data_IF_010397566003
#
_entry.id   IF_010397566003
#
_cell.length_a   1.000
_cell.length_b   1.000
_cell.length_c   1.000
_cell.angle_alpha   90.00
_cell.angle_beta   90.00
_cell.angle_gamma   90.00
#
_symmetry.space_group_name_H-M   'P 1'
#
loop_
_entity.id
_entity.type
_entity.pdbx_description
1 polymer ?
#
# COMPACT_ATOMS: atom_id res chain seq x y z
N UNK A 1 -17.33 -25.77 -41.17
CA UNK A 1 -17.38 -25.69 -39.39
C UNK A 1 -16.54 -25.94 -38.28
N UNK A 2 -15.43 -26.48 -38.57
CA UNK A 2 -14.40 -26.94 -37.75
C UNK A 2 -13.76 -26.01 -37.24
N UNK A 3 -13.45 -24.59 -38.41
CA UNK A 3 -12.95 -23.66 -38.10
C UNK A 3 -13.59 -22.19 -37.16
N UNK A 4 -14.92 -22.31 -38.05
CA UNK A 4 -16.02 -21.48 -37.05
C UNK A 4 -16.44 -21.93 -35.33
N UNK A 5 -16.14 -23.17 -34.98
CA UNK A 5 -16.06 -23.78 -33.77
C UNK A 5 -14.65 -23.20 -32.63
N UNK A 6 -14.03 -23.58 -33.45
CA UNK A 6 -12.45 -23.25 -32.58
C UNK A 6 -12.46 -21.53 -32.59
N UNK A 7 -12.65 -20.90 -33.98
CA UNK A 7 -12.71 -19.32 -33.62
C UNK A 7 -13.73 -18.67 -32.01
N UNK A 8 -14.88 -19.26 -32.09
CA UNK A 8 -16.10 -19.30 -31.16
C UNK A 8 -14.81 -19.81 -29.83
N UNK A 9 -14.35 -20.51 -29.78
CA UNK A 9 -13.78 -21.14 -28.50
C UNK A 9 -12.71 -20.26 -28.08
N UNK A 10 -11.91 -19.88 -28.95
CA UNK A 10 -11.10 -18.83 -28.61
C UNK A 10 -11.73 -17.39 -28.05
N UNK A 11 -12.32 -17.11 -28.73
CA UNK A 11 -13.27 -15.70 -28.26
C UNK A 11 -13.88 -15.81 -26.73
N UNK A 12 -14.73 -16.66 -26.66
CA UNK A 12 -15.12 -17.04 -25.64
C UNK A 12 -14.23 -17.06 -23.89
N UNK A 13 -13.25 -18.23 -24.68
CA UNK A 13 -11.81 -18.18 -23.73
C UNK A 13 -10.95 -16.53 -23.43
N UNK A 14 -11.36 -15.94 -24.27
CA UNK A 14 -10.48 -14.81 -24.21
C UNK A 14 -11.40 -13.30 -23.40
N UNK A 15 -13.09 -13.68 -24.01
CA UNK A 15 -13.97 -12.99 -22.86
C UNK A 15 -13.62 -13.52 -21.32
N UNK A 16 -13.77 -14.68 -21.06
CA UNK A 16 -13.84 -15.09 -19.47
C UNK A 16 -12.74 -15.09 -18.98
N UNK A 17 -11.09 -14.80 -19.61
CA UNK A 17 -9.98 -14.18 -18.72
C UNK A 17 -10.05 -12.75 -18.29
N UNK A 18 -11.20 -11.61 -19.61
CA UNK A 18 -11.35 -10.31 -19.23
C UNK A 18 -12.16 -10.15 -18.20
N UNK A 19 -13.12 -11.16 -17.55
CA UNK A 19 -14.09 -10.96 -16.53
C UNK A 19 -13.25 -10.97 -15.26
N UNK A 20 -12.16 -11.81 -15.28
CA UNK A 20 -11.67 -12.28 -14.12
C UNK A 20 -10.52 -11.16 -13.30
N UNK A 21 -10.49 -10.14 -14.42
CA UNK A 21 -9.12 -9.24 -13.96
C UNK A 21 -9.49 -8.07 -12.89
N UNK A 22 -10.59 -7.95 -12.34
CA UNK A 22 -11.63 -7.15 -10.86
C UNK A 22 -10.34 -7.41 -10.05
N UNK A 23 -10.03 -6.66 -9.74
CA UNK A 23 -9.06 -6.66 -8.40
C UNK A 23 -9.57 -5.85 -7.29
N UNK A 24 -9.75 -6.47 -6.08
CA UNK A 24 -10.53 -5.66 -4.93
C UNK A 24 -9.31 -4.79 -4.54
N UNK A 25 -9.92 -3.68 -3.78
CA UNK A 25 -9.21 -2.75 -3.19
C UNK A 25 -9.57 -3.43 -1.37
N UNK A 26 -8.13 -3.28 -1.00
CA UNK A 26 -8.25 -3.93 0.31
C UNK A 26 -7.15 -2.50 0.44
N UNK A 27 -7.72 -1.93 1.50
CA UNK A 27 -7.01 -1.00 2.50
C UNK A 27 -6.29 -0.68 3.71
N UNK A 28 -5.30 -0.50 4.16
CA UNK A 28 -4.43 -0.63 5.81
C UNK A 28 -3.89 0.72 5.83
N UNK A 29 -4.54 0.63 6.91
CA UNK A 29 -4.10 1.49 7.95
C UNK A 29 -2.79 1.34 8.59
N UNK A 30 -1.80 1.44 8.50
CA UNK A 30 -0.53 1.73 9.80
C UNK A 30 -0.06 3.18 10.34
N UNK A 31 -0.33 3.01 11.71
CA UNK A 31 -0.42 4.16 12.32
C UNK A 31 1.10 4.66 13.54
N UNK A 32 2.35 5.60 12.84
CA UNK A 32 2.86 6.25 13.32
C UNK A 32 3.06 5.78 14.72
N UNK A 33 2.22 6.04 15.37
CA UNK A 33 2.68 6.04 17.17
C UNK A 33 2.10 4.69 18.10
N UNK A 34 1.96 3.56 16.98
CA UNK A 34 2.19 1.86 17.33
C UNK A 34 3.21 1.86 18.07
N UNK A 35 4.11 2.32 17.23
CA UNK A 35 6.05 2.41 17.60
C UNK A 35 6.54 2.29 19.06
N UNK A 36 5.47 3.51 19.97
CA UNK A 36 5.67 3.58 21.02
C UNK A 36 4.44 2.52 21.91
N UNK A 37 3.57 1.68 21.57
CA UNK A 37 3.34 0.62 22.62
C UNK A 37 4.09 -0.44 23.17
N UNK A 38 4.10 -0.63 24.36
CA UNK A 38 4.67 -1.61 25.05
C UNK A 38 4.19 -3.42 24.64
N UNK A 39 5.62 -4.10 24.96
CA UNK A 39 5.14 -5.72 24.81
C UNK A 39 4.87 -5.98 23.86
N UNK A 40 3.78 -7.15 23.41
CA UNK A 40 2.99 -7.50 22.15
C UNK A 40 2.07 -6.35 21.32
N UNK A 41 1.99 -5.38 22.27
CA UNK A 41 1.00 -3.98 21.50
C UNK A 41 2.35 -3.54 20.85
N UNK A 42 3.57 -3.28 20.98
CA UNK A 42 3.92 -2.33 19.68
C UNK A 42 4.43 -3.24 18.12
N UNK A 43 4.08 -2.24 17.41
CA UNK A 43 3.73 -3.12 16.27
C UNK A 43 4.52 -2.06 15.04
N UNK A 44 5.32 -2.73 14.81
CA UNK A 44 6.41 -2.04 13.59
C UNK A 44 5.87 -2.03 12.15
N UNK A 45 6.67 -1.49 10.90
CA UNK A 45 5.71 -1.62 9.85
C UNK A 45 6.65 -3.27 8.96
N UNK A 46 7.83 -3.34 9.80
CA UNK A 46 8.40 -4.82 9.58
C UNK A 46 7.50 -5.77 9.99
N UNK A 47 6.14 -5.65 11.02
CA UNK A 47 5.15 -6.65 11.46
C UNK A 47 4.25 -6.72 10.30
N UNK A 48 4.44 -6.26 9.09
CA UNK A 48 2.69 -5.99 7.87
C UNK A 48 3.59 -6.91 7.16
N UNK A 49 2.59 -7.91 7.02
CA UNK A 49 2.27 -9.06 6.20
C UNK A 49 2.59 -8.51 4.73
N UNK A 50 2.81 -7.72 3.38
CA UNK A 50 2.51 -7.04 1.84
C UNK A 50 1.58 -8.18 1.09
N UNK A 51 0.89 -9.40 1.69
CA UNK A 51 0.10 -9.79 1.01
C UNK A 51 -1.18 -9.69 1.67
N UNK A 52 -1.37 -8.92 2.36
CA UNK A 52 -2.72 -8.77 3.46
C UNK A 52 -3.82 -7.49 2.51
N UNK A 53 -3.05 -6.88 1.72
CA UNK A 53 -3.08 -4.64 1.48
C UNK A 53 -3.14 -5.34 -0.28
N UNK A 54 -3.75 -4.43 -0.41
CA UNK A 54 -3.50 -3.40 -2.05
C UNK A 54 -2.96 -2.38 -1.56
N UNK A 55 -3.50 -1.30 -0.69
CA UNK A 55 -3.28 0.01 0.01
C UNK A 55 -2.50 -0.30 0.92
N UNK A 56 -1.14 0.78 0.97
CA UNK A 56 -1.30 0.53 2.60
C UNK A 56 -1.25 2.17 3.37
N UNK A 57 -2.12 2.48 3.52
CA UNK A 57 -2.58 4.46 4.68
C UNK A 57 -1.47 4.43 5.63
N UNK A 58 -0.36 5.23 5.40
CA UNK A 58 0.43 6.18 6.12
C UNK A 58 -0.23 6.61 7.17
N UNK A 59 -0.54 6.84 8.63
CA UNK A 59 -1.36 7.78 9.14
C UNK A 59 -0.07 8.23 10.45
N UNK A 60 0.22 9.39 10.69
CA UNK A 60 -0.08 10.35 9.44
C UNK A 60 1.28 11.30 9.19
N UNK A 61 1.16 12.34 8.20
CA UNK A 61 1.99 13.56 7.85
C UNK A 61 1.05 14.43 8.68
N UNK A 62 1.97 15.68 9.09
CA UNK A 62 1.57 16.80 9.31
C UNK A 62 1.31 17.82 7.98
N UNK A 63 0.87 18.96 8.29
CA UNK A 63 0.46 19.99 6.63
C UNK A 63 1.62 21.23 7.41
N UNK A 64 2.35 21.68 6.64
CA UNK A 64 3.51 22.91 6.68
C UNK A 64 2.27 23.47 6.10
N UNK A 65 1.85 24.51 7.05
CA UNK A 65 0.57 25.88 6.52
C UNK A 65 1.54 26.87 5.94
N UNK A 66 2.87 26.97 6.00
CA UNK A 66 3.66 28.29 5.71
C UNK A 66 3.83 27.77 3.93
N UNK A 67 4.51 26.27 3.87
CA UNK A 67 4.76 26.02 2.15
C UNK A 67 3.75 25.28 2.06
N UNK A 68 2.42 25.10 2.37
CA UNK A 68 1.22 24.02 2.24
C UNK A 68 1.50 22.27 1.40
N UNK A 69 2.80 22.10 2.32
CA UNK A 69 3.16 20.96 1.57
C UNK A 69 3.10 19.54 3.19
N UNK A 70 3.02 18.57 2.55
CA UNK A 70 3.20 17.11 3.48
C UNK A 70 4.72 17.47 4.24
N UNK A 71 4.27 17.60 5.72
CA UNK A 71 5.46 17.34 6.48
C UNK A 71 5.49 16.33 7.77
N UNK A 72 6.76 15.71 7.72
CA UNK A 72 6.78 14.70 9.23
C UNK A 72 5.59 15.05 10.45
N UNK A 73 5.19 13.64 10.91
CA UNK A 73 4.59 13.82 11.85
C UNK A 73 5.43 13.70 13.02
N UNK A 74 5.91 12.89 13.12
CA UNK A 74 7.37 12.21 14.37
C UNK A 74 8.87 12.77 13.22
N UNK A 75 9.35 13.35 14.14
CA UNK A 75 10.98 13.00 14.18
C UNK A 75 11.69 11.73 12.95
N UNK A 76 11.36 11.28 13.49
CA UNK A 76 11.96 9.66 13.23
C UNK A 76 10.89 9.01 12.13
N UNK A 77 9.55 9.51 11.17
CA UNK A 77 9.03 9.69 10.43
C UNK A 77 10.26 9.36 8.82
N UNK A 78 11.22 10.02 9.11
CA UNK A 78 12.22 10.70 7.74
C UNK A 78 13.53 9.96 8.18
N UNK A 79 13.80 9.38 8.60
CA UNK A 79 14.71 8.76 9.21
C UNK A 79 14.89 7.28 9.32
N UNK A 80 15.50 6.45 8.59
CA UNK A 80 15.90 4.85 8.47
C UNK A 80 16.56 4.52 10.02
N UNK A 81 15.30 4.07 10.83
CA UNK A 81 15.33 3.42 11.98
C UNK A 81 15.38 2.49 11.62
N UNK A 82 16.27 1.13 12.68
CA UNK A 82 15.57 -0.69 12.45
C UNK A 82 14.06 -0.42 12.97
N UNK A 83 13.30 0.61 13.34
CA UNK A 83 12.09 0.62 13.95
C UNK A 83 10.89 1.33 12.60
N UNK A 84 11.61 1.58 11.93
CA UNK A 84 10.88 2.47 10.62
C UNK A 84 11.61 1.57 9.61
N UNK A 85 10.80 0.52 9.13
CA UNK A 85 11.31 -0.28 7.37
C UNK A 85 10.93 1.53 6.82
N UNK A 86 11.58 2.04 5.48
CA UNK A 86 11.46 2.91 5.00
C UNK A 86 10.61 3.64 4.17
N UNK A 87 10.12 3.98 5.31
CA UNK A 87 8.83 5.29 5.01
C UNK A 87 9.16 6.53 5.00
N UNK A 88 10.34 6.99 4.96
CA UNK A 88 9.60 8.45 4.24
C UNK A 88 9.10 8.49 3.48
N UNK A 89 8.01 9.89 3.72
CA UNK A 89 7.44 10.60 2.92
C UNK A 89 7.97 10.33 1.30
N UNK A 90 9.13 9.68 1.11
CA UNK A 90 9.44 9.83 -0.27
C UNK A 90 9.34 7.90 -0.76
N UNK A 91 8.78 7.15 0.03
CA UNK A 91 8.76 5.85 -0.47
C UNK A 91 7.38 5.12 -0.69
N UNK A 92 6.53 6.18 0.16
CA UNK A 92 4.61 5.63 0.00
C UNK A 92 4.54 5.90 -1.47
N UNK A 93 5.27 6.52 -2.13
CA UNK A 93 4.74 6.78 -3.78
C UNK A 93 5.56 5.44 -4.25
N UNK A 94 6.30 4.47 -3.87
CA UNK A 94 6.96 3.64 -4.23
C UNK A 94 5.66 2.41 -4.31
N UNK A 95 6.05 1.66 -4.73
CA UNK A 95 5.33 0.38 -4.69
C UNK A 95 6.04 -0.31 -3.02
N UNK A 96 5.02 -0.34 -2.20
CA UNK A 96 5.86 -1.40 -0.98
C UNK A 96 5.62 -2.93 -2.05
N UNK A 97 6.67 -3.37 -2.11
CA UNK A 97 7.30 -4.91 -2.88
C UNK A 97 6.02 -5.37 -2.45
N UNK A 98 6.25 -6.67 -4.39
CA UNK A 98 4.95 -7.20 -4.51
C UNK A 98 3.56 -6.26 -4.98
N UNK A 99 3.55 -5.64 -5.34
CA UNK A 99 2.83 -4.75 -5.66
C UNK A 99 1.35 -3.94 -5.39
N UNK A 100 2.08 -3.40 -3.99
CA UNK A 100 0.98 -3.05 -3.14
C UNK A 100 1.37 -1.29 -2.61
N UNK A 101 -0.08 -0.24 -3.05
CA UNK A 101 0.12 1.13 -3.28
C UNK A 101 0.41 1.93 -1.95
N UNK A 102 1.84 2.48 -2.25
CA UNK A 102 1.26 3.49 -0.53
C UNK A 102 0.52 4.27 -0.73
N UNK A 103 0.07 5.01 0.25
CA UNK A 103 -1.06 6.03 0.56
C UNK A 103 -0.50 7.22 1.99
N UNK A 104 0.23 8.07 1.62
CA UNK A 104 0.23 9.29 2.86
C UNK A 104 -1.37 9.83 3.23
N UNK A 105 -1.04 9.91 4.50
CA UNK A 105 -2.39 10.45 4.77
C UNK A 105 -2.31 11.90 5.52
N UNK A 106 -3.00 12.71 5.69
CA UNK A 106 -2.79 14.08 6.76
C UNK A 106 -3.71 14.11 7.78
N UNK A 107 -3.34 14.80 8.63
CA UNK A 107 -4.09 15.27 10.13
C UNK A 107 -4.64 16.22 9.51
#
# INVERSE_FOLDING_TARGET
MKLLVLTFILLTAVFIHSINSQQYVVGCYFTNWAQHRHGLGKFLPSHIDPSLCTHLYYAFANVDLANRSPSPFEVNDVKPSPSTAPVIVNDVAKPAGNGVMGVLTVN
#
